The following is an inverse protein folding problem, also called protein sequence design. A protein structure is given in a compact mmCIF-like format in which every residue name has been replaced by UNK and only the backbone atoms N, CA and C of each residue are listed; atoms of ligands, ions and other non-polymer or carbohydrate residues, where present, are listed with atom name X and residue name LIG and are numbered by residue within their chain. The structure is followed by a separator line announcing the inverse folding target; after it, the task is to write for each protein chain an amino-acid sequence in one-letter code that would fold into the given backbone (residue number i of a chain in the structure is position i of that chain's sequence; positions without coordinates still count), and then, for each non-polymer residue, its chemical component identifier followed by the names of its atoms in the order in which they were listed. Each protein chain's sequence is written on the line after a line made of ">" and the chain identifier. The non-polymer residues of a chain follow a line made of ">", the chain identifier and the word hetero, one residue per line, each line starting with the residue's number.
data_IF_355787802009
#
_entry.id   IF_355787802009
#
_cell.length_a   1.000
_cell.length_b   1.000
_cell.length_c   1.000
_cell.angle_alpha   90.00
_cell.angle_beta   90.00
_cell.angle_gamma   90.00
#
_symmetry.space_group_name_H-M   'P 1'
#
loop_
_entity.id
_entity.type
_entity.pdbx_description
1 polymer ?
#
# COMPACT_ATOMS: atom_id res chain seq x y z
N UNK A 1 6.54 10.10 25.26
CA UNK A 1 6.87 9.54 24.27
C UNK A 1 5.97 8.48 24.38
N UNK A 2 5.71 7.75 25.30
CA UNK A 2 4.85 6.57 25.00
C UNK A 2 3.90 6.78 24.53
N UNK A 3 2.58 7.44 24.99
CA UNK A 3 1.38 7.99 24.48
C UNK A 3 1.63 8.72 22.88
N UNK A 4 2.55 9.01 22.74
CA UNK A 4 2.79 9.28 20.99
C UNK A 4 2.93 8.19 19.99
N UNK A 5 3.87 7.14 20.65
CA UNK A 5 3.80 5.71 20.09
C UNK A 5 2.78 5.07 20.04
N UNK A 6 2.35 5.08 21.11
CA UNK A 6 0.84 4.39 21.34
C UNK A 6 -0.12 5.19 20.76
N UNK A 7 -0.53 6.27 20.16
CA UNK A 7 -1.40 6.91 19.25
C UNK A 7 -0.46 6.90 17.48
N UNK A 8 0.90 6.41 17.29
CA UNK A 8 1.21 6.07 15.79
C UNK A 8 0.56 4.34 15.67
N UNK A 9 0.79 4.23 16.50
CA UNK A 9 0.67 2.30 16.76
C UNK A 9 -0.70 2.23 16.38
N UNK A 10 -1.83 3.13 16.76
CA UNK A 10 -3.38 2.83 16.70
C UNK A 10 -3.74 3.44 15.68
N UNK A 11 -2.93 3.97 14.31
CA UNK A 11 -3.42 5.06 13.39
C UNK A 11 -3.72 4.04 12.25
N UNK A 12 -2.73 2.94 12.47
CA UNK A 12 -2.45 2.18 10.68
C UNK A 12 -1.37 1.23 10.96
N UNK A 13 -1.65 -0.27 10.72
CA UNK A 13 -0.47 -1.43 10.46
C UNK A 13 0.32 -0.31 10.48
N UNK A 14 1.11 0.08 9.50
CA UNK A 14 2.51 0.41 9.24
C UNK A 14 2.83 1.85 10.22
N UNK A 15 1.76 2.32 11.03
CA UNK A 15 2.30 2.70 12.41
C UNK A 15 2.65 2.05 13.39
N UNK A 16 2.29 1.03 13.38
CA UNK A 16 2.47 -0.10 14.44
C UNK A 16 3.88 -0.40 14.15
N UNK A 17 3.89 -0.63 13.05
CA UNK A 17 5.32 -1.62 12.89
C UNK A 17 6.87 -0.29 13.03
N UNK A 18 6.12 1.36 12.44
CA UNK A 18 7.25 1.86 12.72
C UNK A 18 7.22 2.32 14.12
N UNK A 19 6.57 1.75 15.18
CA UNK A 19 6.37 2.43 16.10
C UNK A 19 7.21 1.61 17.22
N UNK A 20 7.25 0.14 16.76
CA UNK A 20 7.99 -0.60 17.29
C UNK A 20 9.78 -0.48 17.23
N UNK A 21 10.33 -0.26 16.34
CA UNK A 21 11.42 0.43 16.30
C UNK A 21 11.99 1.64 17.02
N UNK A 22 10.66 2.81 16.84
CA UNK A 22 11.23 3.80 17.83
C UNK A 22 10.95 3.41 19.13
N UNK A 23 10.16 3.00 19.46
CA UNK A 23 10.08 2.35 20.98
C UNK A 23 11.24 1.83 21.77
N UNK A 24 12.27 0.71 20.62
CA UNK A 24 13.29 0.57 20.66
C UNK A 24 14.61 1.21 20.75
N UNK A 25 14.75 2.24 19.72
CA UNK A 25 15.25 3.42 19.44
C UNK A 25 15.37 4.46 21.67
N UNK A 26 14.32 4.59 21.44
CA UNK A 26 13.91 5.23 23.19
C UNK A 26 14.48 4.38 24.12
N UNK A 27 14.09 2.96 24.16
CA UNK A 27 14.82 1.86 25.12
C UNK A 27 16.59 2.22 25.23
N UNK A 28 16.87 2.18 23.69
CA UNK A 28 18.45 1.95 23.32
C UNK A 28 19.29 3.46 23.99
N UNK A 29 18.18 4.55 23.73
CA UNK A 29 18.77 5.78 24.23
C UNK A 29 19.11 5.76 25.77
N UNK A 30 18.02 5.45 26.24
CA UNK A 30 18.04 5.73 28.15
C UNK A 30 18.91 4.69 29.28
N UNK A 31 19.05 3.18 28.21
CA UNK A 31 19.26 2.00 28.54
C UNK A 31 20.47 2.32 28.61
N UNK A 32 21.51 2.22 29.86
CA UNK A 32 22.78 2.93 30.03
C UNK A 32 23.88 1.91 30.01
N UNK A 33 23.15 0.57 30.36
CA UNK A 33 23.44 -1.02 30.65
C UNK A 33 24.95 -1.02 31.72
N UNK A 34 25.10 0.12 32.20
CA UNK A 34 26.31 -0.23 33.27
C UNK A 34 25.30 0.25 34.50
N UNK A 35 24.03 0.81 34.40
CA UNK A 35 23.31 0.80 36.05
C UNK A 35 22.48 -0.60 36.30
N UNK A 36 23.30 -0.87 37.30
CA UNK A 36 22.37 -2.18 38.31
C UNK A 36 20.59 -1.36 38.32
N UNK A 37 20.08 -2.60 37.64
CA UNK A 37 18.52 -2.75 37.75
C UNK A 37 18.48 -2.52 39.01
N UNK A 38 18.35 -1.21 39.18
CA UNK A 38 16.99 -0.55 40.72
C UNK A 38 15.46 -1.02 40.45
N UNK A 39 14.54 -1.18 41.87
CA UNK A 39 13.35 -1.51 41.97
C UNK A 39 13.15 0.62 41.25
N UNK A 40 13.65 1.48 41.55
CA UNK A 40 12.99 2.59 40.92
C UNK A 40 13.39 2.83 39.73
N UNK A 41 14.04 2.08 39.11
CA UNK A 41 14.51 2.52 37.48
C UNK A 41 13.28 1.93 37.04
N UNK A 42 13.11 0.49 37.51
CA UNK A 42 11.86 -0.39 37.14
C UNK A 42 10.54 0.38 37.03
N UNK A 43 10.24 1.22 38.26
CA UNK A 43 9.27 1.93 38.21
C UNK A 43 8.72 3.02 37.25
N UNK A 44 10.29 3.42 37.10
CA UNK A 44 10.09 4.70 35.76
C UNK A 44 9.89 4.37 34.52
N UNK A 45 9.80 2.74 34.07
CA UNK A 45 9.91 1.94 33.00
C UNK A 45 8.20 1.49 32.87
N UNK A 46 7.72 0.72 34.24
CA UNK A 46 6.18 0.07 34.08
C UNK A 46 5.63 0.94 33.61
N UNK A 47 5.15 2.21 33.83
CA UNK A 47 4.30 2.86 33.18
C UNK A 47 4.45 3.15 31.31
N UNK A 48 5.29 3.62 31.19
CA UNK A 48 5.39 3.52 29.38
C UNK A 48 5.33 2.40 29.01
N UNK A 49 6.09 1.61 29.76
CA UNK A 49 5.86 0.33 28.78
C UNK A 49 4.48 -0.34 29.15
N UNK A 50 3.02 -0.06 29.93
CA UNK A 50 2.72 -0.67 30.16
C UNK A 50 1.65 -0.14 29.35
N UNK A 51 1.55 1.22 28.57
CA UNK A 51 0.97 2.14 28.02
C UNK A 51 1.09 1.54 26.68
N UNK A 52 2.64 1.38 26.06
CA UNK A 52 2.88 0.56 24.99
C UNK A 52 2.34 -0.63 24.89
N UNK A 53 2.40 -1.74 25.77
CA UNK A 53 2.22 -2.91 25.86
C UNK A 53 0.45 -2.62 25.50
N UNK A 54 -0.37 -2.35 26.45
CA UNK A 54 -2.00 -2.00 26.25
C UNK A 54 -2.13 -1.24 24.66
N UNK A 55 -1.80 -0.64 24.30
CA UNK A 55 -1.56 -0.06 22.95
C UNK A 55 -1.38 -0.92 21.86
N UNK A 56 -0.65 -1.66 21.48
CA UNK A 56 0.03 -2.78 20.99
C UNK A 56 -0.97 -3.63 21.21
N UNK A 57 -1.40 -4.45 22.36
CA UNK A 57 -2.70 -5.58 22.22
C UNK A 57 -3.85 -4.66 21.78
N UNK A 58 -4.04 -3.39 21.51
CA UNK A 58 -5.54 -3.08 21.05
C UNK A 58 -5.33 -3.07 19.58
N UNK A 59 -4.13 -2.50 19.28
CA UNK A 59 -3.84 -2.71 17.71
C UNK A 59 -3.80 -3.96 16.96
N UNK A 60 -3.10 -4.69 17.72
CA UNK A 60 -3.63 -6.49 17.64
C UNK A 60 -4.77 -6.42 17.22
N UNK A 61 -5.57 -6.63 18.18
CA UNK A 61 -6.76 -7.15 18.14
C UNK A 61 -7.98 -6.61 17.25
N UNK A 62 -7.83 -5.10 16.80
CA UNK A 62 -8.29 -4.57 15.61
C UNK A 62 -7.82 -4.83 14.11
N UNK A 63 -6.63 -5.45 14.11
CA UNK A 63 -5.76 -5.89 12.56
C UNK A 63 -6.20 -6.73 12.37
N UNK A 64 -6.44 -8.04 13.23
CA UNK A 64 -6.66 -9.35 13.40
C UNK A 64 -7.76 -9.33 11.97
N UNK A 65 -6.95 -9.81 10.96
CA UNK A 65 -8.35 -10.03 9.77
C UNK A 65 -9.20 -11.05 10.02
N UNK A 66 -10.88 -10.36 9.60
CA UNK A 66 -12.06 -11.00 9.31
C UNK A 66 -11.53 -11.96 8.70
N UNK A 67 -12.64 -13.17 8.30
CA UNK A 67 -12.57 -14.08 7.60
C UNK A 67 -12.52 -14.01 6.30
N UNK A 68 -13.19 -13.19 5.44
CA UNK A 68 -14.01 -12.34 4.47
C UNK A 68 -12.55 -11.77 3.86
N UNK A 69 -11.44 -11.54 4.73
CA UNK A 69 -10.13 -10.21 4.52
C UNK A 69 -9.37 -11.20 3.29
N UNK A 70 -7.94 -10.20 2.43
CA UNK A 70 -7.08 -11.42 1.59
C UNK A 70 -6.57 -12.12 2.63
N UNK A 71 -5.87 -11.45 3.32
CA UNK A 71 -4.81 -12.41 4.63
C UNK A 71 -5.26 -13.38 5.08
N UNK A 72 -6.74 -14.10 5.04
CA UNK A 72 -6.86 -15.22 5.30
C UNK A 72 -6.68 -16.61 4.69
N UNK A 73 -6.91 -15.90 3.27
CA UNK A 73 -6.09 -16.83 2.41
C UNK A 73 -4.55 -16.76 1.52
N UNK A 74 -3.90 -16.35 2.56
CA UNK A 74 -2.31 -16.35 2.18
C UNK A 74 -1.56 -17.50 1.64
N UNK A 75 -1.27 -17.66 0.82
CA UNK A 75 -0.40 -18.70 0.53
C UNK A 75 1.00 -18.62 1.25
N UNK A 76 0.79 -19.74 1.92
CA UNK A 76 2.20 -19.68 2.91
C UNK A 76 3.47 -20.31 2.24
N UNK A 77 3.16 -20.91 1.29
CA UNK A 77 3.99 -21.57 -0.27
C UNK A 77 5.07 -20.63 -0.31
N UNK A 78 7.03 -21.12 0.00
CA UNK A 78 7.62 -20.05 -0.58
C UNK A 78 8.40 -19.09 0.02
N UNK A 79 8.48 -19.16 1.25
CA UNK A 79 9.30 -17.69 1.92
C UNK A 79 10.41 -17.76 1.12
N UNK A 80 11.21 -18.73 0.82
CA UNK A 80 12.19 -18.60 -0.06
C UNK A 80 12.66 -18.29 -1.13
N UNK A 81 11.41 -18.03 -1.87
CA UNK A 81 11.48 -17.43 -2.96
C UNK A 81 12.18 -16.40 -3.83
N UNK A 82 13.01 -16.48 -4.83
CA UNK A 82 13.61 -15.52 -5.30
C UNK A 82 12.46 -14.16 -5.19
N UNK A 83 11.12 -14.38 -5.96
CA UNK A 83 10.15 -13.52 -6.32
C UNK A 83 10.41 -12.35 -5.37
N UNK A 84 10.48 -12.93 -4.26
CA UNK A 84 10.30 -12.17 -2.51
C UNK A 84 10.99 -11.28 -2.80
N UNK A 85 12.55 -11.14 -3.12
CA UNK A 85 13.66 -10.60 -3.12
C UNK A 85 13.55 -9.17 -3.84
N UNK A 86 12.41 -8.32 -4.50
CA UNK A 86 12.19 -7.78 -4.59
C UNK A 86 11.74 -6.51 -3.59
N UNK A 87 11.59 -7.01 -2.14
CA UNK A 87 11.44 -6.20 -1.39
C UNK A 87 12.98 -5.50 -0.71
N UNK A 88 13.53 -6.05 -0.90
CA UNK A 88 15.15 -5.49 -0.78
C UNK A 88 15.50 -3.90 -1.57
N UNK A 89 14.52 -4.17 -2.81
CA UNK A 89 14.34 -2.89 -3.55
C UNK A 89 13.73 -1.85 -2.82
N UNK A 90 13.05 -1.88 -1.40
CA UNK A 90 12.16 -0.85 -0.78
C UNK A 90 13.04 0.28 0.08
N UNK A 91 13.81 0.49 -0.51
CA UNK A 91 15.07 1.38 0.46
C UNK A 91 15.06 2.36 -0.56
N UNK A 92 15.57 2.16 -1.75
CA UNK A 92 15.30 3.22 -3.29
C UNK A 92 14.36 3.45 -3.20
N UNK A 93 13.08 2.55 -3.22
CA UNK A 93 11.85 3.25 -3.30
C UNK A 93 11.41 3.83 -2.62
N UNK A 94 11.74 3.87 -1.31
CA UNK A 94 11.24 4.52 -0.15
C UNK A 94 11.37 6.10 -0.24
N UNK A 95 12.96 6.45 -0.45
CA UNK A 95 13.50 7.34 -0.67
C UNK A 95 13.66 8.09 -1.84
N UNK A 96 13.46 7.43 -3.39
CA UNK A 96 13.70 8.18 -4.00
C UNK A 96 12.18 7.43 -5.00
N UNK A 97 11.28 8.35 -5.30
CA UNK A 97 9.57 8.15 -5.67
C UNK A 97 10.08 8.49 -7.02
N UNK A 98 10.15 7.85 -8.48
CA UNK A 98 9.81 8.43 -9.51
C UNK A 98 8.90 7.77 -10.26
N UNK A 99 7.85 8.87 -10.00
CA UNK A 99 6.14 8.11 -10.61
C UNK A 99 6.63 7.68 -12.12
N UNK A 100 5.79 7.40 -12.87
CA UNK A 100 5.09 6.73 -14.55
C UNK A 100 4.80 8.40 -14.85
N UNK A 101 4.89 8.24 -15.77
CA UNK A 101 4.16 9.86 -16.35
C UNK A 101 2.70 9.41 -17.19
N UNK A 102 2.35 7.88 -16.92
CA UNK A 102 1.27 7.11 -17.65
C UNK A 102 0.27 7.45 -16.51
N UNK A 103 -0.27 7.29 -15.55
CA UNK A 103 -0.57 7.23 -14.64
C UNK A 103 -0.76 6.02 -13.71
N UNK A 104 -0.11 5.01 -14.17
CA UNK A 104 0.12 3.89 -13.34
C UNK A 104 1.28 4.18 -12.37
N UNK A 105 1.52 4.99 -11.82
CA UNK A 105 1.84 5.94 -10.67
C UNK A 105 2.33 5.23 -9.36
N UNK A 106 0.77 4.94 -8.42
CA UNK A 106 0.11 4.69 -7.39
C UNK A 106 1.25 3.46 -6.93
N UNK A 107 2.07 2.33 -8.15
CA UNK A 107 2.44 1.05 -6.86
C UNK A 107 4.06 0.66 -7.69
N UNK A 108 4.18 2.01 -8.24
CA UNK A 108 5.83 1.66 -9.25
C UNK A 108 6.31 3.01 -9.42
N UNK A 109 7.65 2.34 -9.56
CA UNK A 109 9.27 3.16 -9.48
C UNK A 109 9.47 2.88 -11.04
N UNK A 110 9.96 4.16 -11.50
CA UNK A 110 10.39 3.78 -13.55
C UNK A 110 11.92 3.40 -12.69
N UNK A 111 12.76 3.36 -12.40
CA UNK A 111 14.26 2.67 -11.81
C UNK A 111 14.20 1.30 -11.29
N UNK A 112 13.23 0.57 -10.99
CA UNK A 112 13.00 -0.53 -9.94
C UNK A 112 11.77 -1.17 -10.90
N UNK A 113 11.46 -1.07 -11.98
CA UNK A 113 10.79 -2.17 -13.10
C UNK A 113 12.01 -3.08 -13.58
N UNK A 114 13.12 -2.70 -13.56
CA UNK A 114 13.88 -3.54 -13.79
C UNK A 114 14.56 -4.11 -12.78
N UNK A 115 14.15 -5.47 -11.83
CA UNK A 115 14.88 -6.01 -10.74
C UNK A 115 16.23 -5.57 -10.70
N UNK A 116 17.20 -5.88 -11.47
CA UNK A 116 18.85 -5.56 -10.96
C UNK A 116 19.27 -4.20 -11.29
N UNK A 117 18.12 -3.08 -11.72
CA UNK A 117 18.91 -1.83 -11.72
C UNK A 117 18.27 -1.41 -10.33
N UNK A 118 17.14 -1.84 -9.88
CA UNK A 118 16.41 -1.62 -8.61
C UNK A 118 17.29 -2.08 -7.41
N UNK A 119 17.93 -3.71 -7.78
CA UNK A 119 18.69 -3.76 -6.94
C UNK A 119 20.18 -2.93 -7.07
N UNK A 120 20.63 -2.68 -7.78
CA UNK A 120 21.62 -2.11 -7.55
C UNK A 120 21.59 -0.25 -6.88
N UNK A 121 20.85 -0.03 -7.49
CA UNK A 121 20.52 1.40 -6.94
C UNK A 121 20.35 1.28 -5.19
N UNK A 122 19.39 0.46 -4.74
CA UNK A 122 19.29 -0.19 -3.39
C UNK A 122 20.36 -0.19 -2.85
N UNK A 123 21.55 -0.96 -3.04
CA UNK A 123 23.03 -1.22 -2.86
C UNK A 123 23.72 0.50 -2.86
N UNK A 124 23.49 1.46 -3.65
CA UNK A 124 23.71 2.60 -3.96
C UNK A 124 23.39 3.12 -2.35
N UNK A 125 22.29 3.27 -2.23
CA UNK A 125 21.66 3.94 -1.36
C UNK A 125 21.96 3.74 -0.09
N UNK A 126 21.51 2.17 0.25
CA UNK A 126 22.37 1.60 1.51
C UNK A 126 23.35 2.07 1.67
N UNK A 127 24.90 1.97 1.00
CA UNK A 127 26.23 2.17 1.15
C UNK A 127 25.93 3.90 1.58
N UNK A 128 25.51 4.90 1.21
CA UNK A 128 24.64 6.01 1.49
C UNK A 128 24.39 6.38 2.90
N UNK A 129 23.19 5.39 2.89
CA UNK A 129 22.91 5.76 4.61
C UNK A 129 23.29 5.18 5.66
N UNK A 130 24.30 4.43 5.15
CA UNK A 130 25.56 3.79 6.08
C UNK A 130 26.60 4.47 6.63
N UNK A 131 26.76 5.73 5.72
CA UNK A 131 28.06 6.30 5.99
C UNK A 131 27.32 7.63 6.03
N UNK A 132 26.16 8.55 6.31
CA UNK A 132 25.29 8.68 6.57
C UNK A 132 25.13 9.16 8.49
N UNK A 133 24.74 7.61 8.63
CA UNK A 133 24.63 7.74 9.81
C UNK A 133 25.51 6.83 10.82
N UNK A 134 26.77 5.82 10.23
CA UNK A 134 27.61 5.20 10.61
C UNK A 134 28.52 5.64 12.12
N UNK A 135 28.40 7.00 12.54
CA UNK A 135 28.82 7.78 13.53
C UNK A 135 27.47 8.47 14.31
N UNK A 136 26.53 7.97 13.71
CA UNK A 136 25.58 8.42 14.73
C UNK A 136 24.41 7.18 14.62
N UNK A 137 25.17 6.71 16.07
CA UNK A 137 24.59 5.33 16.15
C UNK A 137 22.97 4.94 16.65
N UNK A 138 22.24 5.93 17.64
CA UNK A 138 20.82 6.57 17.38
C UNK A 138 19.88 6.41 16.40
N UNK A 139 20.67 7.08 15.22
CA UNK A 139 19.94 7.41 14.67
C UNK A 139 19.98 6.10 13.13
N UNK A 140 21.40 5.04 13.04
CA UNK A 140 21.32 4.67 12.63
C UNK A 140 20.45 2.96 12.79
N UNK A 141 20.53 3.04 14.14
CA UNK A 141 19.82 1.73 15.22
C UNK A 141 18.27 2.34 14.45
N UNK A 142 17.41 3.66 14.60
CA UNK A 142 16.40 3.64 14.24
C UNK A 142 15.81 3.22 12.42
N UNK A 143 16.97 3.89 12.01
CA UNK A 143 16.25 3.75 10.19
C UNK A 143 16.70 2.66 10.27
N UNK A 144 18.22 2.14 10.18
CA UNK A 144 18.25 0.56 9.68
C UNK A 144 16.91 -0.57 10.68
N UNK A 145 16.69 -0.58 11.88
CA UNK A 145 15.85 -1.20 12.02
C UNK A 145 14.26 -1.17 11.76
N UNK A 146 13.97 0.06 11.62
CA UNK A 146 12.56 0.49 10.89
C UNK A 146 12.69 0.10 9.12
N UNK A 147 13.30 0.10 8.49
CA UNK A 147 14.00 -1.03 7.02
C UNK A 147 13.78 -1.93 7.29
N UNK A 148 14.38 -2.87 8.88
CA UNK A 148 13.98 -4.42 8.40
C UNK A 148 12.77 -4.90 9.11
N UNK A 149 12.18 -4.05 9.80
CA UNK A 149 10.88 -4.48 10.54
C UNK A 149 9.64 -4.55 9.01
N UNK A 150 9.73 -3.33 8.46
CA UNK A 150 9.02 -3.11 6.98
C UNK A 150 9.16 -4.09 6.34
N UNK A 151 10.90 -4.51 5.83
CA UNK A 151 11.06 -5.80 4.76
C UNK A 151 10.57 -6.89 5.28
N UNK A 152 10.79 -7.11 6.65
CA UNK A 152 10.30 -8.00 7.12
C UNK A 152 8.72 -8.58 7.32
N UNK A 153 7.98 -7.26 7.46
CA UNK A 153 6.38 -7.66 7.38
C UNK A 153 6.40 -7.69 5.97
N UNK A 154 7.13 -7.12 4.67
CA UNK A 154 5.88 -7.04 3.18
C UNK A 154 6.52 -8.48 2.97
N UNK A 155 7.77 -9.12 3.17
CA UNK A 155 8.48 -10.34 2.97
C UNK A 155 7.45 -11.64 3.21
N UNK A 156 7.10 -11.32 4.58
CA UNK A 156 6.09 -11.63 5.39
C UNK A 156 4.57 -12.36 4.44
N UNK A 157 4.14 -11.02 4.34
CA UNK A 157 2.71 -10.91 3.37
C UNK A 157 2.42 -10.81 2.53
N UNK A 158 3.18 -10.87 1.41
CA UNK A 158 3.18 -11.35 0.12
C UNK A 158 2.99 -10.30 -0.45
N UNK A 159 3.15 -8.83 -0.20
CA UNK A 159 2.51 -7.22 -0.70
C UNK A 159 3.82 -7.26 -1.46
N UNK A 160 4.73 -7.60 -2.41
CA UNK A 160 5.98 -7.52 -3.09
C UNK A 160 5.57 -6.52 -4.06
N UNK A 161 4.56 -6.80 -5.02
CA UNK A 161 4.01 -6.03 -6.07
C UNK A 161 3.21 -4.79 -5.89
N UNK A 162 2.67 -4.41 -5.02
CA UNK A 162 1.42 -3.38 -4.85
C UNK A 162 1.71 -2.66 -3.92
N UNK A 163 2.85 -2.41 -3.20
CA UNK A 163 3.07 -1.82 -1.74
C UNK A 163 3.94 -0.25 -2.19
N UNK A 164 3.59 0.45 -3.16
CA UNK A 164 5.07 1.88 -3.31
C UNK A 164 4.16 2.58 -2.65
N UNK A 165 2.99 2.86 -2.60
CA UNK A 165 2.03 3.80 -1.97
C UNK A 165 2.94 3.60 0.12
N UNK A 166 3.09 2.24 0.48
CA UNK A 166 2.88 2.09 1.43
C UNK A 166 4.76 2.36 2.14
N UNK A 167 5.67 2.54 1.39
CA UNK A 167 6.86 2.51 1.55
C UNK A 167 7.37 3.78 2.38
N UNK A 168 6.65 5.19 1.85
CA UNK A 168 6.30 6.62 2.35
C UNK A 168 6.62 5.80 4.34
N UNK A 169 6.12 5.16 4.80
CA UNK A 169 6.69 5.14 6.31
C UNK A 169 8.76 4.90 6.42
N UNK A 170 9.24 4.50 5.28
CA UNK A 170 10.64 3.96 5.82
C UNK A 170 10.94 5.80 5.68
N UNK A 171 10.31 6.77 4.63
CA UNK A 171 10.90 7.91 4.44
C UNK A 171 10.52 8.94 5.62
N UNK A 172 9.67 8.75 6.16
CA UNK A 172 9.08 8.70 7.88
C UNK A 172 10.22 8.45 8.23
N UNK A 173 10.61 7.30 8.88
CA UNK A 173 11.42 6.58 9.46
C UNK A 173 13.23 7.49 9.06
N UNK A 174 13.66 7.47 7.95
CA UNK A 174 14.94 8.45 7.56
C UNK A 174 15.00 9.83 8.06
N UNK A 175 13.99 10.70 7.88
CA UNK A 175 13.40 11.63 8.11
C UNK A 175 13.41 11.50 9.58
N UNK A 176 12.93 11.26 10.67
CA UNK A 176 13.27 10.94 12.55
C UNK A 176 14.43 10.76 12.60
N UNK A 177 14.97 9.92 11.80
CA UNK A 177 16.76 9.07 11.64
C UNK A 177 17.75 10.31 11.89
N UNK A 178 17.45 11.76 10.57
CA UNK A 178 17.85 12.77 10.34
C UNK A 178 17.60 13.56 12.07
N UNK A 179 16.26 13.92 12.18
CA UNK A 179 16.39 14.41 13.29
C UNK A 179 16.98 14.71 14.66
N UNK A 180 17.25 12.78 14.86
CA UNK A 180 17.80 12.55 16.22
C UNK A 180 19.31 12.26 15.64
N UNK A 181 19.88 12.65 14.56
CA UNK A 181 21.48 12.69 14.40
C UNK A 181 22.09 13.66 14.74
N UNK A 182 21.72 14.80 15.14
CA UNK A 182 21.92 15.96 16.08
C UNK A 182 21.63 15.92 17.56
N UNK A 183 21.28 14.96 17.59
CA UNK A 183 20.13 15.19 19.11
C UNK A 183 20.29 14.10 20.17
N UNK A 184 19.76 14.16 21.20
CA UNK A 184 20.05 12.76 22.55
C UNK A 184 20.75 11.82 21.91
N UNK A 185 21.83 11.76 23.04
CA UNK A 185 22.05 10.55 23.12
C UNK A 185 23.30 10.11 22.20
N UNK A 186 23.61 10.67 21.56
CA UNK A 186 24.83 10.26 20.24
C UNK A 186 25.97 10.02 21.07
N UNK A 187 26.56 11.15 21.85
CA UNK A 187 27.58 11.10 22.32
C UNK A 187 28.28 9.97 23.19
N UNK A 188 26.86 9.96 24.66
CA UNK A 188 27.03 8.48 25.21
C UNK A 188 26.93 7.25 24.73
N UNK A 189 25.86 6.88 23.44
CA UNK A 189 26.17 5.63 22.93
C UNK A 189 27.40 5.07 22.03
N UNK A 190 27.98 6.48 21.20
CA UNK A 190 29.12 6.51 20.68
C UNK A 190 30.38 6.17 21.16
N UNK A 191 30.73 6.63 22.37
CA UNK A 191 31.52 6.31 23.63
C UNK A 191 31.58 5.05 23.88
N UNK A 192 30.32 4.30 24.01
CA UNK A 192 30.55 2.57 24.20
C UNK A 192 30.74 1.89 22.92
N UNK A 193 30.27 2.82 21.69
CA UNK A 193 30.36 1.92 20.53
C UNK A 193 32.24 1.94 19.86
N UNK A 194 32.48 3.24 20.39
CA UNK A 194 33.82 3.50 20.11
C UNK A 194 35.53 2.43 20.27
N UNK A 195 35.07 1.42 21.21
CA UNK A 195 35.71 0.11 21.73
C UNK A 195 35.63 -0.76 20.20
N UNK A 196 34.59 -0.54 19.09
CA UNK A 196 35.02 -1.45 17.99
C UNK A 196 35.35 -0.54 16.84
N UNK A 197 36.95 -1.70 16.38
CA UNK A 197 37.47 -0.32 15.36
C UNK A 197 36.33 -0.65 13.71
N UNK A 198 35.44 0.09 13.42
CA UNK A 198 34.93 1.08 12.80
C UNK A 198 36.06 1.65 11.41
N UNK A 199 36.36 0.83 10.24
CA UNK A 199 37.71 1.41 9.18
C UNK A 199 37.41 2.96 9.13
N UNK A 200 38.50 3.67 9.22
CA UNK A 200 38.79 5.22 8.53
C UNK A 200 37.95 6.03 8.08
N UNK A 201 37.95 4.82 6.66
CA UNK A 201 37.29 5.31 5.54
C UNK A 201 35.84 5.51 5.41
N UNK A 202 35.55 4.80 6.32
CA UNK A 202 33.88 4.78 6.50
C UNK A 202 33.47 6.28 7.48
N UNK A 203 34.18 6.81 8.08
CA UNK A 203 33.98 7.98 9.16
C UNK A 203 34.04 9.08 8.47
N UNK A 204 34.79 9.22 7.43
CA UNK A 204 35.10 10.31 6.74
C UNK A 204 33.95 11.01 6.03
N UNK A 205 34.08 12.03 6.08
CA UNK A 205 32.58 12.70 5.07
C UNK A 205 31.39 12.59 6.04
N UNK A 206 30.88 11.86 6.76
CA UNK A 206 29.43 11.52 6.87
C UNK A 206 28.81 12.70 6.73
N UNK A 207 28.92 13.71 7.23
CA UNK A 207 28.18 15.49 6.57
C UNK A 207 27.65 15.44 5.52
N UNK A 208 28.52 15.16 4.65
CA UNK A 208 28.74 15.15 3.19
C UNK A 208 27.75 14.16 2.52
N UNK A 209 27.80 12.75 2.89
CA UNK A 209 27.07 11.83 2.78
C UNK A 209 25.41 12.01 3.37
N UNK A 210 25.08 12.51 4.33
CA UNK A 210 24.25 12.81 5.08
C UNK A 210 23.41 13.78 3.96
N UNK A 211 23.97 15.23 3.60
CA UNK A 211 23.30 16.57 3.11
C UNK A 211 22.93 15.53 1.98
N UNK A 212 23.59 15.63 1.27
CA UNK A 212 23.81 14.83 0.09
C UNK A 212 22.10 14.14 0.06
N UNK A 213 22.84 13.02 0.41
CA UNK A 213 21.11 12.08 0.62
C UNK A 213 19.87 12.52 1.36
N UNK A 214 19.81 13.46 1.90
CA UNK A 214 18.84 14.15 2.42
C UNK A 214 18.57 15.04 0.95
N UNK A 215 19.24 16.17 0.85
CA UNK A 215 18.69 16.79 -0.26
C UNK A 215 18.03 15.97 -1.24
N UNK A 216 18.90 15.51 -2.36
CA UNK A 216 18.63 14.42 -3.05
C UNK A 216 17.24 13.93 -2.83
N UNK A 217 16.87 13.25 -1.76
CA UNK A 217 15.63 12.64 -1.21
C UNK A 217 14.66 13.39 -1.64
N UNK A 218 14.92 14.48 -0.45
CA UNK A 218 13.75 15.62 -0.55
C UNK A 218 13.60 16.26 -1.74
N UNK A 219 14.56 16.76 -2.85
CA UNK A 219 14.06 17.50 -3.77
C UNK A 219 13.04 15.90 -4.97
N UNK A 220 13.57 15.09 -4.93
CA UNK A 220 13.07 14.01 -5.87
C UNK A 220 11.15 13.63 -4.86
N UNK A 221 11.46 13.72 -3.48
CA UNK A 221 10.20 13.44 -3.26
C UNK A 221 9.19 14.40 -3.40
N UNK A 222 9.46 16.16 -3.35
CA UNK A 222 9.02 17.06 -3.60
C UNK A 222 8.58 17.21 -5.28
N UNK A 223 9.33 17.13 -6.24
CA UNK A 223 8.96 16.73 -7.27
C UNK A 223 8.02 15.68 -7.47
N UNK A 224 7.94 14.85 -7.07
CA UNK A 224 7.09 13.40 -7.24
C UNK A 224 5.96 13.93 -6.56
N UNK A 225 5.78 14.33 -5.89
CA UNK A 225 4.38 14.93 -5.12
C UNK A 225 3.98 16.03 -5.84
N UNK A 226 4.61 17.22 -6.12
CA UNK A 226 4.16 17.99 -7.14
C UNK A 226 3.63 17.52 -8.30
N UNK A 227 3.97 16.60 -9.19
CA UNK A 227 3.91 15.44 -10.12
C UNK A 227 2.45 14.99 -9.70
N UNK A 228 2.50 14.10 -8.76
CA UNK A 228 1.27 13.56 -8.68
C UNK A 228 0.05 14.29 -8.01
N UNK A 229 0.74 15.71 -7.48
CA UNK A 229 -0.95 16.42 -6.90
C UNK A 229 -1.70 16.90 -8.03
N UNK A 230 -0.59 17.62 -9.31
CA UNK A 230 -1.04 18.41 -10.05
C UNK A 230 -1.98 16.89 -11.33
N UNK A 231 -1.71 16.03 -11.31
CA UNK A 231 -1.94 14.84 -12.00
C UNK A 231 -3.33 14.54 -11.26
N UNK A 232 -3.75 14.20 -10.04
CA UNK A 232 -4.71 13.97 -9.37
C UNK A 232 -5.58 15.14 -9.86
N UNK A 233 -5.49 16.46 -9.64
CA UNK A 233 -5.65 18.01 -9.69
C UNK A 233 -6.92 17.37 -11.28
N UNK A 234 -6.19 17.10 -12.28
CA UNK A 234 -6.60 17.32 -13.26
C UNK A 234 -7.25 15.72 -13.64
N UNK A 235 -6.65 14.85 -13.53
CA UNK A 235 -7.16 13.50 -13.51
C UNK A 235 -8.46 13.06 -12.24
N UNK A 236 -9.54 12.84 -12.21
CA UNK A 236 -10.27 12.57 -11.12
C UNK A 236 -9.68 10.74 -10.63
N UNK A 237 -9.42 10.78 -9.27
CA UNK A 237 -9.13 9.81 -8.89
C UNK A 237 -9.85 8.40 -9.27
N UNK A 238 -11.18 8.18 -9.25
CA UNK A 238 -12.24 6.96 -9.90
C UNK A 238 -13.30 8.13 -10.31
N UNK A 239 -14.02 7.30 -11.60
CA UNK A 239 -15.19 7.82 -12.60
C UNK A 239 -16.43 7.02 -11.85
N UNK A 240 -16.23 6.35 -10.79
CA UNK A 240 -17.92 5.60 -10.21
C UNK A 240 -18.95 6.55 -9.99
N UNK A 241 -18.25 7.73 -9.26
CA UNK A 241 -19.40 8.97 -9.12
C UNK A 241 -20.47 9.44 -10.79
N UNK A 242 -18.96 9.39 -12.02
CA UNK A 242 -19.81 9.67 -12.99
C UNK A 242 -20.24 8.54 -13.60
N UNK A 243 -20.25 7.16 -13.33
CA UNK A 243 -20.86 6.44 -13.62
C UNK A 243 -22.25 5.80 -13.20
N UNK A 244 -22.18 6.43 -11.44
CA UNK A 244 -23.51 6.45 -10.46
C UNK A 244 -24.68 6.92 -11.36
N UNK A 245 -23.73 8.89 -11.84
CA UNK A 245 -24.49 9.32 -12.36
C UNK A 245 -25.44 8.97 -13.53
N UNK A 246 -24.70 9.03 -14.66
CA UNK A 246 -25.35 8.28 -15.85
C UNK A 246 -26.48 7.25 -15.63
N UNK A 247 -25.72 6.47 -15.01
CA UNK A 247 -26.69 4.88 -14.98
C UNK A 247 -28.25 5.83 -14.24
N UNK A 248 -28.24 6.99 -13.44
CA UNK A 248 -29.59 7.09 -12.77
C UNK A 248 -30.01 8.27 -13.87
N UNK A 249 -29.41 9.05 -14.69
CA UNK A 249 -29.99 9.92 -15.59
C UNK A 249 -30.50 8.87 -17.10
N UNK A 250 -29.74 7.73 -17.26
CA UNK A 250 -30.73 7.11 -18.05
C UNK A 250 -31.53 6.00 -17.73
N UNK A 251 -32.25 6.36 -16.48
CA UNK A 251 -33.50 5.54 -15.97
C UNK A 251 -33.03 3.74 -15.88
N UNK A 252 -31.75 3.72 -15.71
CA UNK A 252 -30.73 2.32 -15.03
C UNK A 252 -31.14 2.23 -13.43
N UNK A 253 -31.61 2.79 -12.96
CA UNK A 253 -31.53 3.04 -11.42
C UNK A 253 -32.28 1.97 -10.58
N UNK A 254 -33.14 1.21 -11.51
CA UNK A 254 -34.19 0.09 -10.93
C UNK A 254 -33.67 -1.27 -11.63
N UNK A 255 -32.86 -1.66 -12.72
CA UNK A 255 -32.09 -2.18 -12.94
C UNK A 255 -30.90 -2.95 -12.22
N UNK A 256 -31.26 -4.51 -12.69
CA UNK A 256 -29.83 -5.43 -11.95
C UNK A 256 -28.78 -4.73 -12.44
N UNK A 257 -27.88 -3.96 -11.61
CA UNK A 257 -26.69 -4.06 -11.99
C UNK A 257 -25.38 -4.99 -11.44
N UNK A 258 -24.80 -5.37 -13.04
CA UNK A 258 -23.34 -6.25 -12.34
C UNK A 258 -22.32 -5.76 -13.03
N UNK A 259 -21.58 -5.86 -11.51
CA UNK A 259 -20.25 -5.36 -11.56
C UNK A 259 -19.31 -5.93 -11.44
N UNK A 260 -18.36 -6.78 -12.42
CA UNK A 260 -16.94 -7.88 -12.68
C UNK A 260 -15.73 -7.00 -12.17
N UNK A 261 -15.18 -7.97 -11.68
CA UNK A 261 -13.96 -7.18 -11.02
C UNK A 261 -14.76 -6.84 -9.80
N UNK A 262 -14.38 -7.08 -8.59
CA UNK A 262 -14.40 -6.45 -7.07
C UNK A 262 -13.86 -4.85 -7.35
N UNK A 263 -12.87 -4.26 -7.75
CA UNK A 263 -12.48 -2.86 -7.80
C UNK A 263 -13.19 -1.94 -8.36
N UNK A 264 -14.22 -2.46 -9.54
CA UNK A 264 -14.99 -1.75 -10.46
C UNK A 264 -16.57 -1.39 -9.86
N UNK A 265 -17.17 -2.36 -8.79
CA UNK A 265 -18.08 -1.95 -8.34
C UNK A 265 -18.63 -1.23 -7.38
N UNK A 266 -17.56 -1.16 -6.08
CA UNK A 266 -17.75 -0.64 -4.69
C UNK A 266 -18.14 0.88 -4.47
N UNK A 267 -17.11 1.59 -5.50
CA UNK A 267 -17.31 3.21 -5.32
C UNK A 267 -18.36 3.22 -6.09
N UNK A 268 -19.02 2.51 -7.33
CA UNK A 268 -20.24 2.50 -7.63
C UNK A 268 -21.40 2.14 -6.91
N UNK A 269 -21.21 1.47 -6.19
CA UNK A 269 -22.27 0.65 -4.97
C UNK A 269 -22.58 1.79 -4.18
N UNK A 270 -21.36 2.37 -3.49
CA UNK A 270 -22.04 3.58 -2.67
C UNK A 270 -22.47 4.87 -3.43
N UNK A 271 -22.09 5.30 -4.50
CA UNK A 271 -22.89 6.23 -5.22
C UNK A 271 -24.12 6.53 -5.56
N UNK A 272 -24.71 4.57 -6.10
CA UNK A 272 -25.91 4.66 -6.15
C UNK A 272 -26.74 4.55 -5.00
N UNK A 273 -25.93 4.07 -3.67
CA UNK A 273 -26.68 3.92 -2.51
C UNK A 273 -27.79 2.42 -2.60
N UNK A 274 -27.47 1.58 -3.58
CA UNK A 274 -27.71 0.41 -3.31
C UNK A 274 -26.61 -1.04 -3.69
N UNK A 275 -26.76 -2.16 -3.30
CA UNK A 275 -25.89 -3.04 -3.73
C UNK A 275 -25.64 -3.12 -5.15
N UNK A 276 -24.66 -3.96 -5.59
CA UNK A 276 -24.34 -4.61 -7.07
C UNK A 276 -24.17 -6.13 -7.02
N UNK A 277 -24.59 -7.02 -8.12
CA UNK A 277 -24.48 -8.05 -7.89
C UNK A 277 -23.09 -8.03 -8.71
N UNK A 278 -22.32 -9.19 -8.12
CA UNK A 278 -20.80 -9.49 -8.55
C UNK A 278 -20.64 -10.94 -8.46
N UNK A 279 -20.50 -11.20 -9.93
CA UNK A 279 -20.38 -12.73 -10.50
C UNK A 279 -19.48 -13.86 -9.86
N UNK A 280 -18.34 -13.21 -9.06
CA UNK A 280 -17.02 -13.71 -8.83
C UNK A 280 -17.78 -14.30 -7.23
N UNK A 281 -18.45 -14.03 -6.59
CA UNK A 281 -19.16 -14.86 -5.49
C UNK A 281 -20.77 -15.21 -5.48
N UNK A 282 -21.23 -14.76 -6.90
CA UNK A 282 -22.49 -15.16 -6.99
C UNK A 282 -23.62 -14.17 -6.07
N UNK A 283 -23.15 -13.04 -5.91
CA UNK A 283 -24.14 -12.27 -4.88
C UNK A 283 -24.35 -10.79 -4.55
N UNK A 284 -25.09 -10.43 -3.92
CA UNK A 284 -24.84 -8.78 -3.82
C UNK A 284 -24.22 -7.99 -2.91
N UNK A 285 -23.54 -6.75 -3.38
CA UNK A 285 -22.60 -6.47 -2.23
C UNK A 285 -22.69 -5.24 -2.24
N UNK A 286 -22.04 -4.23 -1.29
CA UNK A 286 -21.40 -2.55 -1.27
C UNK A 286 -20.03 -2.52 -0.42
N UNK A 287 -19.71 -3.82 -0.39
CA UNK A 287 -18.02 -3.86 -0.28
C UNK A 287 -17.69 -5.05 -0.78
N UNK A 288 -16.14 -5.09 -0.95
CA UNK A 288 -15.39 -6.19 -1.99
C UNK A 288 -15.42 -7.31 -0.67
N UNK A 289 -15.30 -8.65 -1.67
CA UNK A 289 -15.21 -9.76 -0.42
C UNK A 289 -13.96 -10.29 -1.03
N UNK A 290 -12.63 -10.26 -0.25
CA UNK A 290 -11.47 -10.20 -0.66
C UNK A 290 -10.82 -11.55 -0.67
N UNK A 291 -11.86 -12.77 -0.03
CA UNK A 291 -11.15 -13.89 0.70
C UNK A 291 -11.73 -14.76 -0.84
N UNK A 292 -12.76 -14.42 -1.87
CA UNK A 292 -13.41 -14.98 -2.92
C UNK A 292 -12.28 -14.79 -4.24
N UNK A 293 -12.08 -16.45 -4.78
CA UNK A 293 -10.96 -16.60 -5.81
C UNK A 293 -12.27 -17.54 -6.76
N UNK A 294 -11.75 -17.38 -7.97
CA UNK A 294 -10.94 -16.51 -8.50
C UNK A 294 -11.28 -14.52 -8.24
N UNK A 295 -10.32 -14.02 -8.20
CA UNK A 295 -10.66 -12.19 -8.06
C UNK A 295 -11.10 -11.66 -9.46
N UNK A 296 -11.27 -12.70 -10.85
CA UNK A 296 -11.63 -12.16 -11.61
C UNK A 296 -12.20 -13.33 -12.43
N UNK A 297 -13.26 -13.66 -13.06
CA UNK A 297 -13.73 -14.30 -13.83
C UNK A 297 -13.79 -14.54 -15.14
N UNK A 298 -13.13 -15.45 -16.09
CA UNK A 298 -13.24 -15.25 -17.42
C UNK A 298 -14.43 -15.12 -18.23
N UNK A 299 -14.19 -14.37 -19.35
CA UNK A 299 -15.88 -13.91 -20.08
C UNK A 299 -16.72 -15.15 -20.12
N UNK A 300 -16.20 -16.36 -20.57
CA UNK A 300 -17.20 -16.83 -20.97
C UNK A 300 -17.75 -17.67 -19.33
N UNK A 301 -17.04 -17.33 -18.19
CA UNK A 301 -17.69 -17.85 -16.83
C UNK A 301 -18.93 -16.28 -16.61
N UNK A 302 -18.47 -15.46 -16.71
CA UNK A 302 -19.25 -13.87 -17.04
C UNK A 302 -20.45 -14.27 -17.83
N UNK A 303 -20.22 -14.90 -18.77
CA UNK A 303 -21.82 -15.00 -19.62
C UNK A 303 -22.47 -15.87 -19.13
N UNK A 304 -21.78 -17.32 -18.60
CA UNK A 304 -22.97 -17.94 -17.82
C UNK A 304 -23.71 -16.91 -16.58
N UNK A 305 -23.07 -16.60 -16.23
CA UNK A 305 -23.49 -15.70 -14.87
C UNK A 305 -24.16 -14.46 -14.91
N UNK A 306 -24.48 -13.84 -16.15
CA UNK A 306 -24.86 -12.98 -17.04
C UNK A 306 -26.46 -13.41 -17.00
N UNK A 307 -26.62 -14.86 -17.93
CA UNK A 307 -27.49 -15.81 -18.11
C UNK A 307 -28.65 -16.18 -17.19
N UNK A 308 -27.49 -16.71 -16.06
CA UNK A 308 -27.92 -17.10 -14.63
C UNK A 308 -28.88 -16.60 -14.18
N UNK A 309 -28.66 -14.65 -14.18
CA UNK A 309 -28.97 -13.74 -13.42
C UNK A 309 -30.54 -13.33 -13.83
N UNK A 310 -31.02 -14.15 -14.81
CA UNK A 310 -32.47 -14.09 -15.20
C UNK A 310 -33.48 -14.23 -14.88
N UNK A 311 -33.77 -13.18 -14.27
CA UNK A 311 -34.57 -13.19 -13.47
C UNK A 311 -36.04 -12.58 -14.08
N UNK A 312 -36.58 -13.17 -13.55
CA UNK A 312 -38.21 -12.57 -14.17
C UNK A 312 -38.54 -11.25 -14.07
N UNK A 313 -38.22 -10.56 -12.42
CA UNK A 313 -38.17 -9.07 -12.17
C UNK A 313 -37.33 -8.31 -12.87
N UNK A 314 -36.07 -8.71 -14.03
CA UNK A 314 -35.56 -7.77 -14.12
C UNK A 314 -35.09 -8.40 -16.53
N UNK A 315 -36.44 -7.46 -16.90
CA UNK A 315 -35.88 -7.40 -18.62
C UNK A 315 -35.03 -7.58 -19.03
N UNK A 316 -34.16 -6.38 -18.35
CA UNK A 316 -32.92 -5.79 -18.96
C UNK A 316 -31.95 -5.35 -17.40
N UNK A 317 -30.59 -5.61 -17.25
CA UNK A 317 -29.13 -5.65 -16.59
C UNK A 317 -28.43 -4.45 -17.11
N UNK A 318 -27.43 -3.51 -16.45
CA UNK A 318 -26.27 -2.90 -16.66
C UNK A 318 -25.36 -3.91 -15.94
N UNK A 319 -24.51 -4.12 -17.20
CA UNK A 319 -22.70 -4.64 -16.88
C UNK A 319 -22.00 -3.70 -16.91
N UNK A 320 -21.53 -3.47 -15.59
CA UNK A 320 -20.07 -2.48 -15.73
C UNK A 320 -18.98 -3.38 -15.98
N UNK A 321 -18.16 -3.07 -16.53
CA UNK A 321 -16.51 -3.95 -16.58
C UNK A 321 -15.56 -2.17 -16.43
N UNK A 322 -14.03 -2.89 -16.27
CA UNK A 322 -13.07 -1.84 -16.04
C UNK A 322 -12.82 -2.33 -17.89
N UNK A 323 -12.21 -3.72 -18.14
CA UNK A 323 -11.88 -3.86 -19.15
C UNK A 323 -12.78 -4.11 -20.00
N UNK A 324 -12.49 -4.19 -21.52
CA UNK A 324 -13.54 -4.70 -22.67
C UNK A 324 -13.79 -6.24 -22.94
N UNK A 325 -15.44 -5.97 -22.85
CA UNK A 325 -15.50 -7.77 -22.77
C UNK A 325 -14.98 -8.56 -23.83
N UNK A 326 -14.79 -8.24 -24.83
CA UNK A 326 -13.88 -8.71 -26.21
C UNK A 326 -13.37 -7.74 -26.82
N UNK A 327 -11.94 -7.68 -27.15
CA UNK A 327 -11.26 -6.90 -28.11
C UNK A 327 -11.69 -6.40 -28.85
N UNK A 328 -12.39 -5.29 -29.02
CA UNK A 328 -12.23 -4.40 -30.52
C UNK A 328 -14.40 -4.51 -29.54
N UNK A 329 -14.46 -4.97 -28.93
CA UNK A 329 -16.15 -5.06 -28.86
C UNK A 329 -16.80 -3.46 -28.59
N UNK A 330 -15.97 -2.66 -28.15
CA UNK A 330 -16.58 -1.21 -28.17
C UNK A 330 -17.46 -0.50 -29.19
N UNK A 331 -17.71 -1.18 -30.09
CA UNK A 331 -18.65 -0.36 -31.15
C UNK A 331 -19.44 -1.26 -31.73
N UNK A 332 -19.77 -2.65 -30.74
CA UNK A 332 -20.18 -3.96 -31.43
C UNK A 332 -21.26 -4.77 -30.35
N UNK A 333 -22.03 -5.63 -31.45
CA UNK A 333 -23.14 -5.90 -30.85
C UNK A 333 -22.85 -7.44 -30.46
N UNK A 334 -23.10 -8.35 -29.15
CA UNK A 334 -23.12 -9.57 -29.31
C UNK A 334 -24.67 -10.24 -29.00
N UNK A 335 -24.82 -11.35 -29.83
CA UNK A 335 -25.97 -11.63 -29.70
C UNK A 335 -25.53 -13.35 -29.45
N UNK A 336 -26.22 -13.82 -28.54
CA UNK A 336 -26.36 -15.12 -27.45
C UNK A 336 -27.84 -15.43 -27.98
N UNK A 337 -28.02 -17.18 -27.47
CA UNK A 337 -29.53 -17.35 -28.00
C UNK A 337 -30.45 -17.12 -27.06
N UNK A 338 -29.73 -16.33 -25.71
CA UNK A 338 -30.59 -16.20 -24.30
C UNK A 338 -30.18 -14.44 -24.35
N UNK A 339 -29.34 -14.16 -24.45
CA UNK A 339 -28.68 -12.56 -24.20
C UNK A 339 -28.60 -12.06 -25.28
N UNK A 340 -28.64 -10.48 -25.53
CA UNK A 340 -28.25 -9.72 -25.74
C UNK A 340 -27.41 -8.55 -25.42
N UNK A 341 -26.66 -7.97 -25.58
CA UNK A 341 -25.28 -7.48 -25.29
C UNK A 341 -25.28 -6.39 -26.16
N UNK A 342 -25.38 -4.84 -25.63
CA UNK A 342 -25.18 -3.65 -26.13
C UNK A 342 -24.20 -2.45 -25.56
N UNK A 343 -22.95 -1.90 -26.17
CA UNK A 343 -22.32 -1.32 -25.19
C UNK A 343 -23.42 -0.04 -25.69
N UNK A 344 -22.97 0.51 -24.63
CA UNK A 344 -23.79 2.02 -24.26
C UNK A 344 -22.90 3.03 -24.06
N UNK A 345 -21.88 3.17 -23.07
CA UNK A 345 -20.69 4.00 -22.83
C UNK A 345 -19.54 4.15 -22.79
N UNK A 346 -18.02 4.54 -22.76
CA UNK A 346 -17.27 4.19 -22.14
C UNK A 346 -17.02 5.57 -21.25
N UNK A 347 -16.42 5.45 -20.14
CA UNK A 347 -16.66 6.51 -19.21
C UNK A 347 -15.15 6.59 -18.92
N UNK A 348 -14.01 6.80 -19.12
CA UNK A 348 -12.86 7.33 -19.32
C UNK A 348 -11.98 8.65 -18.61
N UNK A 349 -11.06 8.39 -18.07
CA UNK A 349 -10.30 9.47 -17.34
C UNK A 349 -10.37 9.32 -16.10
N UNK A 350 -9.47 8.34 -15.63
CA UNK A 350 -9.23 8.33 -14.51
C UNK A 350 -7.59 7.80 -13.95
N UNK A 351 -7.35 8.35 -12.59
CA UNK A 351 -6.03 8.41 -12.16
C UNK A 351 -5.34 6.77 -12.53
N UNK A 352 -5.75 5.83 -12.38
CA UNK A 352 -5.55 4.20 -12.71
C UNK A 352 -6.29 4.03 -13.83
N UNK A 353 -5.49 3.05 -14.10
CA UNK A 353 -6.40 2.76 -15.76
C UNK A 353 -7.59 1.62 -15.45
N UNK A 354 -7.55 1.02 -14.55
CA UNK A 354 -8.70 0.36 -13.75
C UNK A 354 -9.41 1.38 -13.47
N UNK A 355 -9.66 2.43 -13.30
CA UNK A 355 -10.97 3.63 -13.06
C UNK A 355 -11.13 3.85 -14.39
N UNK A 356 -11.58 2.94 -15.79
CA UNK A 356 -11.99 3.18 -16.71
C UNK A 356 -13.00 2.23 -16.57
N UNK A 357 -14.66 2.76 -17.46
CA UNK A 357 -15.61 2.19 -16.87
C UNK A 357 -16.25 1.82 -18.44
N UNK A 358 -16.64 0.46 -18.90
CA UNK A 358 -17.37 -0.11 -20.18
C UNK A 358 -18.41 -0.31 -19.24
N UNK A 359 -19.44 0.32 -19.84
CA UNK A 359 -20.57 0.16 -19.31
C UNK A 359 -21.52 -0.79 -20.66
N UNK A 360 -22.51 -1.64 -20.53
CA UNK A 360 -22.90 -2.18 -21.36
C UNK A 360 -24.38 -2.75 -20.84
N UNK A 361 -25.59 -2.65 -21.68
CA UNK A 361 -26.95 -3.06 -21.61
C UNK A 361 -27.21 -4.60 -22.12
N UNK A 362 -27.49 -5.64 -20.97
CA UNK A 362 -27.88 -6.74 -21.01
C UNK A 362 -28.88 -6.83 -21.10
N UNK A 363 -29.88 -7.76 -22.16
CA UNK A 363 -31.69 -7.81 -22.49
C UNK A 363 -31.74 -8.86 -22.46
N UNK A 364 -32.55 -9.59 -21.88
CA UNK A 364 -32.57 -10.94 -21.77
C UNK A 364 -33.62 -11.19 -22.90
N UNK A 365 -33.69 -12.15 -23.67
CA UNK A 365 -34.11 -12.29 -25.16
C UNK A 365 -35.20 -13.91 -24.47
N UNK A 366 -36.26 -13.63 -25.08
CA UNK A 366 -37.24 -14.32 -24.54
C UNK A 366 -37.32 -15.76 -24.67
#
# INVERSE_FOLDING_TARGET
>A
IACVLALLANTHLLGLILSVPMALTVFFVYWDGTTVVTKEHLKKWLLPVGILVVAYVICIHHILPEESSMFSKLERTGYFSLKRWSVFTVMFKALFQFPYVDGTSWNTNIFTQHKLSGFILTIVVMFAAIKAFLNRPVSFFLFFSSVFAFSLFFYLELMHTYAVRHWGFIFIAFYAAIWLSDGIGQDKVWGRMQQYSVPVFLQKNHDYWRNGLVYTALIVQLSASVYMFVWDYINPFCNAKTVAVYLKEEGYSDNLVIASNFTSGVAIAAYMDKPLYYPEYHGYGTYGIWNTWPVSISIDALMAEIKACRKEAYPKAVLVLNDEMYEGFANDFSQDDDVQICYLKTIAGGFSKQDQYKIYLVTYIK
#
